data_IF_415317365081
#
_entry.id   IF_415317365081
#
_cell.length_a   1.000
_cell.length_b   1.000
_cell.length_c   1.000
_cell.angle_alpha   90.00
_cell.angle_beta   90.00
_cell.angle_gamma   90.00
#
_symmetry.space_group_name_H-M   'P 1'
#
loop_
_entity.id
_entity.type
_entity.pdbx_description
1 polymer ?
#
# COMPACT_ATOMS: atom_id res chain seq x y z
N UNK A 1 -2.43 -31.95 16.80
CA UNK A 1 -3.07 -30.58 15.31
C UNK A 1 -2.28 -29.86 16.26
N UNK A 2 -1.70 -29.27 15.36
CA UNK A 2 -0.60 -27.60 16.03
C UNK A 2 -1.80 -26.65 15.90
N UNK A 3 -1.38 -26.20 16.78
CA UNK A 3 -2.77 -24.71 17.43
C UNK A 3 -2.72 -24.13 16.04
N UNK A 4 -3.78 -23.60 16.01
CA UNK A 4 -4.05 -22.43 14.87
C UNK A 4 -3.11 -21.36 14.94
N UNK A 5 -2.35 -21.02 14.24
CA UNK A 5 -1.20 -19.08 14.79
C UNK A 5 -2.29 -18.59 15.01
N UNK A 6 -2.57 -17.90 16.52
CA UNK A 6 -2.68 -16.84 16.65
C UNK A 6 -1.89 -15.63 16.66
N UNK A 7 -2.19 -14.27 16.38
CA UNK A 7 -1.80 -13.31 16.51
C UNK A 7 -1.38 -12.37 17.74
N UNK A 8 -0.22 -12.09 17.66
CA UNK A 8 1.11 -11.65 19.12
C UNK A 8 0.07 -10.16 19.03
N UNK A 9 -0.18 -9.70 20.36
CA UNK A 9 -0.83 -8.12 20.65
C UNK A 9 -0.50 -7.28 20.80
N UNK A 10 1.11 -7.78 21.31
CA UNK A 10 1.88 -6.88 21.11
C UNK A 10 2.37 -6.07 19.75
N UNK A 11 2.72 -7.34 18.76
CA UNK A 11 3.29 -7.18 17.47
C UNK A 11 2.13 -6.08 16.98
N UNK A 12 1.01 -6.50 17.22
CA UNK A 12 -0.55 -6.26 16.53
C UNK A 12 -0.26 -4.54 16.55
N UNK A 13 -0.02 -3.97 18.30
CA UNK A 13 -0.27 -2.86 18.65
C UNK A 13 0.90 -1.99 17.83
N UNK A 14 2.19 -2.76 17.59
CA UNK A 14 3.09 -2.12 17.54
C UNK A 14 3.14 -1.68 15.66
N UNK A 15 2.30 -2.51 15.17
CA UNK A 15 1.98 -2.04 13.36
C UNK A 15 1.09 -1.56 13.52
N UNK A 16 0.38 -1.02 14.16
CA UNK A 16 -1.15 0.00 14.42
C UNK A 16 -0.39 1.37 14.50
N UNK A 17 0.72 1.46 15.59
CA UNK A 17 1.74 2.73 15.27
C UNK A 17 2.59 2.65 14.33
N UNK A 18 3.22 1.82 13.73
CA UNK A 18 3.92 1.91 12.80
C UNK A 18 2.96 2.49 11.59
N UNK A 19 2.02 1.65 11.23
CA UNK A 19 1.34 2.51 10.45
C UNK A 19 0.79 3.67 10.44
N UNK A 20 0.18 4.29 11.42
CA UNK A 20 0.06 5.85 11.85
C UNK A 20 1.55 6.62 11.68
N UNK A 21 2.30 6.38 11.91
CA UNK A 21 3.62 6.80 11.48
C UNK A 21 3.95 7.23 10.09
N UNK A 22 3.77 5.89 9.02
CA UNK A 22 3.92 6.13 7.69
C UNK A 22 2.74 7.11 7.28
N UNK A 23 1.45 6.98 7.69
CA UNK A 23 0.67 8.21 7.38
C UNK A 23 1.18 9.46 7.59
N UNK A 24 1.45 9.71 8.84
CA UNK A 24 1.90 11.24 9.39
C UNK A 24 2.77 11.50 8.52
N UNK A 25 4.08 10.90 8.20
CA UNK A 25 5.39 11.22 6.70
C UNK A 25 4.95 11.14 6.08
N UNK A 26 3.86 11.05 5.39
CA UNK A 26 3.39 10.79 4.00
C UNK A 26 2.01 12.11 4.19
N UNK A 27 1.34 12.49 4.40
CA UNK A 27 0.09 13.33 4.66
C UNK A 27 0.93 14.80 5.02
N UNK A 28 0.90 15.15 6.22
CA UNK A 28 1.82 16.22 6.83
C UNK A 28 2.99 15.98 6.28
N UNK A 29 3.91 15.47 6.36
CA UNK A 29 5.47 15.46 6.06
C UNK A 29 5.59 15.61 4.49
N UNK A 30 5.54 14.77 3.71
CA UNK A 30 5.61 14.98 2.67
C UNK A 30 4.99 16.10 1.88
N UNK A 31 3.57 16.02 1.87
CA UNK A 31 2.86 17.20 1.60
C UNK A 31 3.22 18.78 1.63
N UNK A 32 3.84 19.10 3.01
CA UNK A 32 4.42 20.35 3.76
C UNK A 32 5.95 20.26 3.03
N UNK A 33 6.22 19.17 3.01
CA UNK A 33 7.94 19.37 2.46
C UNK A 33 7.95 20.07 1.16
N UNK A 34 6.88 19.57 0.09
CA UNK A 34 7.18 20.02 -1.13
C UNK A 34 6.03 20.88 -1.35
N UNK A 35 5.48 21.24 -0.60
CA UNK A 35 4.78 22.94 -0.15
C UNK A 35 5.99 23.77 -0.15
N UNK A 36 6.70 23.30 1.03
CA UNK A 36 7.56 24.71 1.16
C UNK A 36 8.64 24.82 0.27
N UNK A 37 8.61 23.62 -1.58
CA UNK A 37 9.46 23.89 -2.27
C UNK A 37 9.07 24.75 -3.61
N UNK A 38 7.64 24.86 -3.36
CA UNK A 38 6.94 25.61 -4.33
C UNK A 38 6.65 27.07 -3.99
N UNK A 39 6.08 27.91 -5.40
CA UNK A 39 5.56 29.18 -4.72
C UNK A 39 4.84 29.24 -3.92
N UNK A 40 4.82 30.22 -2.48
CA UNK A 40 3.71 30.05 -1.99
C UNK A 40 2.16 30.46 -2.49
N UNK A 41 1.64 30.95 -3.38
CA UNK A 41 0.74 30.58 -4.51
C UNK A 41 0.34 29.39 -4.55
N UNK A 42 0.57 28.42 -5.02
CA UNK A 42 0.78 27.17 -5.61
C UNK A 42 1.07 25.87 -4.64
N UNK A 43 1.06 26.48 -3.15
CA UNK A 43 1.24 25.32 -1.88
C UNK A 43 0.03 24.53 -1.96
N UNK A 44 -0.83 25.24 -1.69
CA UNK A 44 -2.42 24.64 -1.57
C UNK A 44 -2.08 23.58 -2.79
N UNK A 45 -2.15 24.01 -3.76
CA UNK A 45 -2.16 22.81 -5.12
C UNK A 45 -1.13 21.73 -4.73
N UNK A 46 -0.02 21.67 -4.38
CA UNK A 46 0.88 21.05 -4.18
C UNK A 46 0.26 19.74 -2.88
N UNK A 47 -0.07 20.18 -1.94
CA UNK A 47 -0.77 19.83 -0.72
C UNK A 47 -2.41 18.95 -1.04
N UNK A 48 -3.01 19.65 -1.87
CA UNK A 48 -4.11 18.73 -2.49
C UNK A 48 -3.57 17.55 -3.72
N UNK A 49 -2.48 18.01 -4.35
CA UNK A 49 -1.43 16.43 -5.23
C UNK A 49 -1.58 15.53 -4.26
N UNK A 50 -0.91 15.76 -3.27
CA UNK A 50 -0.13 14.71 -2.39
C UNK A 50 -1.25 13.57 -1.68
N UNK A 51 -2.06 14.42 -0.94
CA UNK A 51 -3.58 14.10 -0.77
C UNK A 51 -4.04 13.41 -0.94
N UNK A 52 -4.45 13.75 -2.60
CA UNK A 52 -5.55 13.35 -3.69
C UNK A 52 -4.43 11.40 -3.96
N UNK A 53 -3.99 11.56 -4.11
CA UNK A 53 -3.03 10.56 -4.77
C UNK A 53 -2.67 9.52 -3.55
N UNK A 54 -2.50 9.90 -2.07
CA UNK A 54 -2.63 8.63 -0.99
C UNK A 54 -4.09 8.52 -1.05
N UNK A 55 -4.82 9.05 -1.14
CA UNK A 55 -6.57 8.15 -1.20
C UNK A 55 -6.54 7.71 -2.55
N UNK A 56 -6.50 8.74 -3.23
CA UNK A 56 -6.67 7.44 -4.72
C UNK A 56 -5.94 5.78 -4.61
N UNK A 57 -4.14 5.61 -4.15
CA UNK A 57 -3.77 4.37 -4.36
C UNK A 57 -4.21 4.12 -3.15
N UNK A 58 -4.42 4.22 -2.29
CA UNK A 58 -5.17 2.98 -0.82
C UNK A 58 -6.68 3.05 -1.26
N UNK A 59 -7.25 3.25 -1.86
CA UNK A 59 -8.41 3.06 -2.53
C UNK A 59 -8.14 1.93 -3.71
N UNK A 60 -6.97 1.72 -5.21
CA UNK A 60 -6.60 1.39 -5.81
C UNK A 60 -6.20 -0.01 -5.00
N UNK A 61 -5.30 -0.20 -4.07
CA UNK A 61 -4.54 -1.12 -3.21
C UNK A 61 -5.57 -1.69 -2.82
N UNK A 62 -6.53 -1.25 -1.99
CA UNK A 62 -7.81 -1.82 -1.67
C UNK A 62 -8.38 -2.82 -2.79
N UNK A 63 -9.03 -2.39 -4.06
CA UNK A 63 -9.59 -3.05 -5.14
C UNK A 63 -9.05 -4.22 -5.28
N UNK A 64 -7.31 -3.74 -5.80
CA UNK A 64 -6.83 -5.01 -6.56
C UNK A 64 -5.10 -5.01 -6.30
N UNK A 65 -4.31 -3.59 -5.89
CA UNK A 65 -3.26 -4.02 -5.58
C UNK A 65 -2.69 -4.73 -4.79
N UNK A 66 -2.90 -4.90 -3.40
CA UNK A 66 -3.35 -6.02 -2.47
C UNK A 66 -2.68 -7.36 -3.13
N UNK A 67 -4.22 -7.80 -4.07
CA UNK A 67 -3.94 -9.08 -4.48
C UNK A 67 -3.00 -9.49 -5.59
N UNK A 68 -2.76 -8.16 -6.41
CA UNK A 68 -1.67 -8.64 -7.55
C UNK A 68 -0.01 -8.09 -6.81
N UNK A 69 0.17 -7.83 -5.49
CA UNK A 69 1.43 -7.90 -4.84
C UNK A 69 1.58 -9.06 -4.24
N UNK A 70 0.34 -9.73 -3.29
CA UNK A 70 1.11 -10.48 -2.01
C UNK A 70 -0.05 -11.76 -2.80
N UNK A 71 -0.68 -12.20 -3.56
CA UNK A 71 -1.29 -13.39 -4.17
C UNK A 71 -0.51 -14.37 -5.10
N UNK A 72 -0.78 -15.76 -5.06
CA UNK A 72 0.58 -15.92 -6.22
C UNK A 72 -0.24 -15.92 -7.78
N UNK A 73 0.28 -15.50 -8.75
CA UNK A 73 0.10 -15.67 -9.98
C UNK A 73 0.20 -16.71 -10.89
N UNK A 74 -0.93 -16.78 -11.73
CA UNK A 74 -1.07 -17.52 -12.26
C UNK A 74 -0.63 -17.65 -13.90
N UNK A 75 -0.58 -18.04 -14.98
CA UNK A 75 -0.20 -17.74 -16.57
C UNK A 75 1.01 -17.25 -16.65
N UNK A 76 0.98 -16.41 -17.71
CA UNK A 76 1.45 -15.77 -18.34
C UNK A 76 2.34 -14.26 -17.89
N UNK A 77 1.45 -13.79 -17.16
CA UNK A 77 1.46 -12.46 -15.85
C UNK A 77 2.39 -12.83 -15.07
N UNK A 78 2.20 -14.15 -14.68
CA UNK A 78 2.76 -14.53 -13.22
C UNK A 78 4.28 -14.36 -12.64
N UNK A 79 5.51 -13.39 -13.50
CA UNK A 79 6.40 -12.97 -13.64
C UNK A 79 6.32 -11.71 -12.70
N UNK A 80 5.35 -11.00 -13.22
CA UNK A 80 5.70 -9.57 -13.02
C UNK A 80 4.35 -8.91 -11.94
N UNK A 81 3.24 -9.86 -12.04
CA UNK A 81 1.69 -9.93 -11.27
C UNK A 81 1.41 -11.01 -10.39
N UNK A 82 0.93 -10.46 -9.26
CA UNK A 82 0.16 -11.82 -8.60
C UNK A 82 -0.84 -12.46 -9.19
N UNK A 83 -1.85 -13.12 -8.60
CA UNK A 83 -3.16 -13.42 -8.80
C UNK A 83 -4.41 -12.01 -8.21
N UNK A 84 -5.61 -12.56 -8.84
CA UNK A 84 -6.98 -11.89 -8.63
C UNK A 84 -7.82 -12.47 -7.10
N UNK A 85 -6.92 -13.59 -6.60
CA UNK A 85 -7.93 -14.13 -5.58
C UNK A 85 -8.50 -13.36 -4.07
N UNK A 86 -7.83 -12.07 -3.85
CA UNK A 86 -7.68 -11.21 -2.91
C UNK A 86 -8.67 -10.04 -3.19
N UNK A 87 -9.24 -10.06 -4.36
CA UNK A 87 -9.69 -8.59 -5.05
C UNK A 87 -11.08 -7.76 -3.83
N UNK A 88 -10.87 -6.73 -3.57
CA UNK A 88 -11.63 -6.08 -2.79
C UNK A 88 -11.39 -6.93 -1.74
N UNK A 89 -10.40 -7.32 -1.08
CA UNK A 89 -9.82 -7.54 -0.02
C UNK A 89 -10.44 -8.69 0.16
N UNK A 90 -10.98 -9.73 -0.51
CA UNK A 90 -12.13 -10.78 -0.38
C UNK A 90 -11.56 -12.18 0.67
N UNK A 91 -12.12 -12.73 1.47
CA UNK A 91 -11.37 -13.54 2.36
C UNK A 91 -10.27 -13.82 3.23
N UNK A 92 -10.47 -11.98 3.28
CA UNK A 92 -9.80 -11.34 4.43
C UNK A 92 -10.27 -11.23 6.03
N UNK A 93 -11.46 -11.40 5.42
CA UNK A 93 -13.06 -11.57 6.98
C UNK A 93 -14.02 -12.25 6.69
N UNK A 94 -14.14 -13.70 7.51
CA UNK A 94 -15.21 -14.20 7.28
C UNK A 94 -16.45 -13.45 8.29
N UNK A 95 -17.61 -13.32 7.53
CA UNK A 95 -18.49 -12.66 8.21
C UNK A 95 -19.43 -13.76 9.01
N UNK A 96 -19.23 -15.13 8.99
CA UNK A 96 -19.88 -16.46 9.39
C UNK A 96 -19.29 -16.51 10.91
N UNK A 97 -17.89 -16.12 11.46
CA UNK A 97 -17.69 -16.54 12.31
C UNK A 97 -16.96 -15.15 13.03
N UNK A 98 -16.68 -14.25 12.72
CA UNK A 98 -16.41 -13.08 12.80
C UNK A 98 -14.73 -13.17 12.69
N UNK A 99 -13.95 -14.13 12.32
CA UNK A 99 -12.74 -14.13 11.98
C UNK A 99 -12.13 -13.51 11.08
N UNK A 100 -10.71 -12.97 11.81
CA UNK A 100 -9.90 -12.72 10.51
C UNK A 100 -8.90 -13.15 10.08
N UNK A 101 -8.15 -13.84 9.04
CA UNK A 101 -7.26 -14.24 8.49
C UNK A 101 -5.87 -13.70 9.17
N UNK A 102 -4.29 -14.38 8.84
CA UNK A 102 -3.48 -14.67 9.57
C UNK A 102 -2.56 -14.04 8.38
N UNK A 103 -2.14 -12.91 8.37
CA UNK A 103 -0.78 -12.81 7.64
C UNK A 103 0.37 -13.28 8.73
N UNK A 104 1.54 -14.13 7.82
CA UNK A 104 2.92 -14.27 8.32
C UNK A 104 3.60 -13.30 8.14
N UNK A 105 4.56 -13.18 9.32
CA UNK A 105 5.42 -12.03 9.03
C UNK A 105 7.06 -12.59 8.50
N UNK A 106 7.62 -11.73 8.37
CA UNK A 106 9.17 -11.90 7.68
C UNK A 106 9.81 -12.71 8.93
N UNK A 107 9.31 -12.71 10.07
CA UNK A 107 10.01 -13.49 11.09
C UNK A 107 9.21 -14.93 11.36
N UNK A 108 10.12 -16.35 11.29
CA UNK A 108 9.15 -17.40 11.83
C UNK A 108 8.31 -17.27 13.27
N UNK A 109 7.13 -17.78 13.13
CA UNK A 109 6.53 -18.47 14.21
C UNK A 109 5.67 -16.68 14.42
N UNK A 110 6.02 -15.76 14.01
CA UNK A 110 5.15 -14.31 14.46
C UNK A 110 3.78 -13.84 12.96
N UNK A 111 2.90 -13.91 13.57
CA UNK A 111 1.52 -13.68 12.70
C UNK A 111 0.73 -12.67 13.28
N UNK A 112 0.59 -11.46 13.18
CA UNK A 112 -0.69 -10.77 12.63
C UNK A 112 -1.53 -10.48 12.20
N UNK A 113 -2.82 -9.76 12.72
CA UNK A 113 -3.81 -9.57 11.53
C UNK A 113 -3.88 -9.17 10.07
N UNK A 114 -4.19 -9.95 9.04
CA UNK A 114 -3.68 -9.83 7.96
C UNK A 114 -4.77 -8.32 7.29
N UNK A 115 -5.78 -7.78 7.83
CA UNK A 115 -5.98 -6.10 7.94
C UNK A 115 -5.03 -5.33 8.15
N UNK A 116 -4.20 -5.56 9.35
CA UNK A 116 -3.24 -4.56 9.65
C UNK A 116 -1.86 -4.87 8.34
N UNK A 117 -1.40 -5.84 8.03
CA UNK A 117 -0.81 -6.07 7.32
C UNK A 117 -1.50 -5.33 6.12
N UNK A 118 -2.09 -5.40 5.40
CA UNK A 118 -2.96 -4.43 4.14
C UNK A 118 -3.03 -3.49 4.50
N UNK A 119 -3.23 -2.83 5.63
CA UNK A 119 -2.91 -0.92 6.10
C UNK A 119 -1.76 -0.72 6.41
N UNK A 120 -0.77 -1.26 6.17
CA UNK A 120 0.48 -0.97 6.44
C UNK A 120 1.33 -0.88 4.86
N UNK A 121 0.87 -1.67 4.24
CA UNK A 121 1.88 -1.49 3.02
C UNK A 121 0.94 -0.90 2.07
N UNK A 122 -0.46 -1.12 2.35
CA UNK A 122 -1.00 0.19 1.47
C UNK A 122 -0.47 1.94 1.64
N UNK A 123 0.06 2.13 3.09
CA UNK A 123 0.47 3.33 3.02
C UNK A 123 2.10 3.47 2.83
N UNK A 124 2.79 2.38 2.41
CA UNK A 124 3.69 2.78 1.41
C UNK A 124 3.41 2.63 0.07
N UNK A 125 2.49 1.44 -0.55
CA UNK A 125 2.72 1.74 -1.64
C UNK A 125 2.24 3.58 -2.14
N UNK A 126 1.09 4.25 -1.53
CA UNK A 126 0.58 5.55 -1.18
C UNK A 126 1.83 6.69 -1.26
N UNK A 127 2.43 6.31 -0.02
CA UNK A 127 3.67 7.51 -0.19
C UNK A 127 4.80 7.26 -1.62
N UNK A 128 5.06 6.17 -1.69
CA UNK A 128 5.93 5.92 -3.36
C UNK A 128 5.38 6.41 -4.58
N UNK A 129 4.29 6.50 -4.42
CA UNK A 129 3.85 6.92 -5.40
C UNK A 129 3.79 8.85 -5.57
N UNK A 130 3.35 9.24 -4.38
CA UNK A 130 3.15 10.43 -3.66
C UNK A 130 4.56 11.36 -3.90
N UNK A 131 5.74 10.59 -3.85
CA UNK A 131 7.05 10.97 -3.79
C UNK A 131 7.04 11.39 -5.46
N UNK A 132 6.54 10.77 -6.60
CA UNK A 132 6.88 11.62 -7.50
C UNK A 132 6.13 12.91 -7.84
N UNK A 133 5.57 12.99 -7.07
CA UNK A 133 4.89 14.93 -7.05
C UNK A 133 6.09 15.75 -7.41
N UNK A 134 7.25 15.43 -6.62
CA UNK A 134 8.30 16.07 -6.87
C UNK A 134 9.01 16.60 -8.35
N UNK A 135 8.95 15.72 -9.31
CA UNK A 135 9.08 15.20 -10.79
C UNK A 135 8.44 16.27 -11.39
N UNK A 136 6.71 16.56 -10.93
CA UNK A 136 5.91 17.23 -12.10
C UNK A 136 5.61 18.45 -11.39
N UNK A 137 5.51 18.82 -10.21
CA UNK A 137 5.31 20.03 -9.41
C UNK A 137 5.02 21.76 -10.20
N UNK A 138 3.93 21.68 -10.18
CA UNK A 138 3.71 22.92 -10.92
C UNK A 138 3.85 22.99 -12.54
N UNK A 139 4.17 21.70 -12.95
CA UNK A 139 4.10 21.84 -14.42
C UNK A 139 2.83 20.93 -15.09
N UNK A 140 2.27 20.15 -14.73
CA UNK A 140 1.04 19.10 -14.72
C UNK A 140 0.03 19.35 -14.18
N UNK A 141 -1.45 19.08 -15.02
CA UNK A 141 -2.36 19.36 -14.84
C UNK A 141 -2.96 18.10 -13.34
N UNK A 142 -4.01 18.82 -12.45
CA UNK A 142 -4.46 17.94 -11.56
C UNK A 142 -4.72 16.57 -12.26
N UNK A 143 -5.56 16.47 -13.40
CA UNK A 143 -6.30 15.20 -13.70
C UNK A 143 -5.11 14.40 -14.27
N UNK A 144 -4.30 15.11 -14.73
CA UNK A 144 -2.77 14.63 -15.57
C UNK A 144 -2.28 13.66 -14.04
N UNK A 145 -2.00 14.46 -13.55
CA UNK A 145 -1.32 13.56 -11.77
C UNK A 145 -2.15 12.46 -11.25
N UNK A 146 -3.79 13.09 -11.09
CA UNK A 146 -4.42 11.40 -10.97
C UNK A 146 -4.02 10.06 -12.05
N UNK A 147 -4.04 10.26 -13.28
CA UNK A 147 -4.32 9.56 -14.70
C UNK A 147 -2.42 8.94 -14.16
N UNK A 148 -1.60 9.33 -14.29
CA UNK A 148 -0.53 9.18 -14.37
C UNK A 148 0.33 8.13 -12.89
N UNK A 149 -0.66 8.84 -11.92
CA UNK A 149 -0.60 7.89 -10.65
C UNK A 149 -0.91 6.62 -10.71
N UNK A 150 -1.77 6.53 -11.11
CA UNK A 150 -2.86 5.23 -11.39
C UNK A 150 -2.17 4.40 -12.28
N UNK A 151 -1.64 4.98 -13.37
CA UNK A 151 -0.65 3.98 -14.33
C UNK A 151 0.98 3.82 -14.07
N UNK A 152 1.53 4.13 -12.88
CA UNK A 152 2.66 4.70 -12.73
C UNK A 152 2.50 3.15 -11.51
N UNK A 153 1.48 3.54 -10.19
CA UNK A 153 0.94 2.57 -9.20
C UNK A 153 1.04 0.99 -10.38
N UNK A 154 0.12 0.94 -11.04
CA UNK A 154 -0.32 -0.26 -11.84
C UNK A 154 0.43 -0.49 -12.55
N UNK A 155 1.77 -0.21 -13.37
CA UNK A 155 2.68 -1.05 -14.08
C UNK A 155 4.19 -0.93 -13.71
N UNK A 156 4.45 0.28 -12.62
CA UNK A 156 5.74 0.50 -12.11
C UNK A 156 5.84 -0.28 -10.35
N UNK A 157 4.90 0.42 -9.64
CA UNK A 157 4.83 -0.24 -8.38
C UNK A 157 3.99 -1.68 -8.10
N UNK A 158 3.28 -2.02 -8.23
CA UNK A 158 2.79 -3.35 -8.32
C UNK A 158 3.73 -4.67 -8.80
N UNK A 159 4.39 -4.58 -9.79
CA UNK A 159 5.38 -5.73 -10.24
C UNK A 159 6.75 -5.66 -9.04
N UNK A 160 6.86 -4.56 -9.01
CA UNK A 160 8.28 -4.55 -7.81
C UNK A 160 8.21 -4.95 -6.61
N UNK A 161 6.29 -4.71 -6.08
CA UNK A 161 5.90 -5.08 -4.94
C UNK A 161 5.70 -6.69 -5.53
N UNK A 162 5.30 -7.08 -6.17
CA UNK A 162 5.38 -8.41 -6.53
C UNK A 162 6.45 -9.25 -6.51
N UNK A 163 7.49 -8.55 -6.92
CA UNK A 163 9.23 -9.32 -7.21
C UNK A 163 9.88 -8.91 -5.61
N UNK A 164 9.28 -7.89 -4.99
CA UNK A 164 10.08 -8.14 -3.68
C UNK A 164 9.20 -9.01 -2.79
N UNK A 165 7.56 -9.14 -2.61
CA UNK A 165 6.92 -10.35 -2.14
C UNK A 165 7.56 -11.89 -2.57
N UNK A 166 7.45 -12.23 -4.11
CA UNK A 166 7.99 -13.27 -4.06
C UNK A 166 9.69 -13.80 -3.70
N UNK A 167 10.35 -12.84 -3.51
CA UNK A 167 12.15 -12.77 -3.64
C UNK A 167 11.75 -13.39 -1.46
N UNK A 168 11.16 -12.93 -0.69
CA UNK A 168 10.68 -13.06 0.37
C UNK A 168 10.26 -14.73 0.82
N UNK A 169 9.46 -14.98 0.17
CA UNK A 169 8.28 -15.90 0.49
C UNK A 169 9.01 -17.17 -0.11
N UNK A 170 10.04 -17.34 -0.88
CA UNK A 170 11.40 -18.13 -1.40
C UNK A 170 12.01 -18.54 0.04
N UNK A 171 12.33 -17.69 1.31
CA UNK A 171 13.16 -18.01 2.34
C UNK A 171 12.71 -18.65 3.18
#
# INVERSE_FOLDING_TARGET
AAAAPTPNKGDTSWMIVATLLVIMMSIPGLALFYGGLVRSKNMLSILMQVFSIFALITVLWAIYGYSMAFTQGSGITSPFFGGLDRLFLKGIFNPMDGSVANAATFSKGVYIPEFMFVAFQATFAAITVALTVGAFAERMKFSAVLLFSALWFTFAYIPMAWLGAKIMMRK
#
